data_IF_093597140953
#
_entry.id   IF_093597140953
#
_cell.length_a   1.000
_cell.length_b   1.000
_cell.length_c   1.000
_cell.angle_alpha   90.00
_cell.angle_beta   90.00
_cell.angle_gamma   90.00
#
_symmetry.space_group_name_H-M   'P 1'
#
loop_
_entity.id
_entity.type
_entity.pdbx_description
1 polymer ?
#
# COMPACT_ATOMS: atom_id res chain seq x y z
N UNK A 1 -4.62 -0.59 25.09
CA UNK A 1 -5.15 -1.66 25.52
C UNK A 1 -4.85 -2.57 26.43
N UNK A 2 -5.15 -2.71 27.97
CA UNK A 2 -4.65 -3.27 28.54
C UNK A 2 -4.49 -4.89 28.07
N UNK A 3 -3.88 -5.69 29.16
CA UNK A 3 -3.96 -7.05 29.02
C UNK A 3 -5.53 -7.68 29.28
N UNK A 4 -6.13 -7.05 30.13
CA UNK A 4 -7.49 -7.16 30.35
C UNK A 4 -8.55 -7.18 29.28
N UNK A 5 -8.50 -5.61 28.82
CA UNK A 5 -9.11 -5.60 27.93
C UNK A 5 -8.94 -6.37 26.32
N UNK A 6 -8.13 -6.59 26.37
CA UNK A 6 -7.35 -7.73 24.96
C UNK A 6 -8.17 -9.04 25.16
N UNK A 7 -8.08 -9.39 26.66
CA UNK A 7 -8.46 -10.77 26.44
C UNK A 7 -10.43 -10.71 26.48
N UNK A 8 -11.02 -9.61 27.06
CA UNK A 8 -12.56 -9.29 26.75
C UNK A 8 -12.53 -9.51 25.20
N UNK A 9 -12.09 -8.58 24.02
CA UNK A 9 -11.85 -8.67 23.27
C UNK A 9 -11.95 -9.36 22.08
N UNK A 10 -10.89 -10.55 22.80
CA UNK A 10 -10.52 -11.89 21.92
C UNK A 10 -11.62 -12.19 22.62
N UNK A 11 -12.22 -12.68 23.20
CA UNK A 11 -13.66 -13.37 24.04
C UNK A 11 -14.70 -13.27 23.52
N UNK A 12 -15.17 -11.95 23.57
CA UNK A 12 -16.35 -11.38 22.54
C UNK A 12 -16.27 -11.93 20.77
N UNK A 13 -15.33 -11.48 20.15
CA UNK A 13 -14.59 -11.54 18.75
C UNK A 13 -15.10 -13.30 18.49
N UNK A 14 -14.48 -14.04 18.99
CA UNK A 14 -14.87 -15.49 19.66
C UNK A 14 -16.24 -15.89 19.33
N UNK A 15 -16.59 -15.61 20.12
CA UNK A 15 -18.20 -15.76 19.90
C UNK A 15 -19.19 -15.87 19.02
N UNK A 16 -18.53 -14.69 18.51
CA UNK A 16 -19.46 -14.24 17.09
C UNK A 16 -19.09 -15.11 16.57
N UNK A 17 -17.74 -15.35 16.33
CA UNK A 17 -17.62 -16.02 14.86
C UNK A 17 -17.47 -17.51 15.01
N UNK A 18 -17.17 -18.32 16.10
CA UNK A 18 -17.39 -19.81 16.20
C UNK A 18 -18.36 -20.74 15.87
N UNK A 19 -18.28 -21.69 15.20
CA UNK A 19 -19.48 -22.29 13.97
C UNK A 19 -19.54 -23.99 14.51
N UNK A 20 -20.37 -24.63 15.03
CA UNK A 20 -21.05 -26.07 15.16
C UNK A 20 -20.18 -26.86 14.91
N UNK A 21 -19.00 -27.38 15.29
CA UNK A 21 -17.74 -28.21 15.17
C UNK A 21 -16.56 -27.56 15.66
N UNK A 22 -16.67 -26.22 15.44
CA UNK A 22 -15.49 -25.59 15.83
C UNK A 22 -15.08 -25.69 17.47
N UNK A 23 -13.55 -25.99 17.60
CA UNK A 23 -13.12 -25.96 19.04
C UNK A 23 -12.92 -24.53 19.88
N UNK A 24 -13.40 -24.27 20.41
CA UNK A 24 -13.51 -22.75 20.58
C UNK A 24 -11.93 -22.20 21.37
N UNK A 25 -10.88 -23.31 22.44
CA UNK A 25 -10.22 -22.58 21.82
C UNK A 25 -8.96 -22.04 20.62
N UNK A 26 -9.49 -22.86 19.48
CA UNK A 26 -8.39 -22.83 18.58
C UNK A 26 -9.09 -21.65 18.30
N UNK A 27 -10.44 -21.28 18.39
CA UNK A 27 -11.33 -20.03 17.54
C UNK A 27 -10.97 -19.04 18.44
N UNK A 28 -10.30 -18.86 20.00
CA UNK A 28 -10.57 -17.98 20.57
C UNK A 28 -8.85 -17.72 20.58
N UNK A 29 -7.94 -18.64 20.52
CA UNK A 29 -6.53 -18.36 20.10
C UNK A 29 -6.09 -17.60 18.51
N UNK A 30 -6.89 -17.97 17.66
CA UNK A 30 -7.13 -17.24 16.05
C UNK A 30 -7.61 -15.90 16.77
N UNK A 31 -9.31 -15.56 17.71
CA UNK A 31 -9.23 -14.21 17.85
C UNK A 31 -8.23 -13.31 18.72
N UNK A 32 -7.51 -13.56 19.28
CA UNK A 32 -6.60 -13.49 20.31
C UNK A 32 -5.15 -13.18 19.61
N UNK A 33 -4.88 -13.69 18.72
CA UNK A 33 -3.84 -13.67 17.52
C UNK A 33 -4.11 -12.29 16.70
N UNK A 34 -5.14 -12.63 16.01
CA UNK A 34 -6.00 -11.19 15.08
C UNK A 34 -5.71 -9.94 16.00
N UNK A 35 -5.98 -9.77 17.50
CA UNK A 35 -6.06 -8.34 18.11
C UNK A 35 -4.61 -8.45 18.57
N UNK A 36 -3.97 -9.47 18.79
CA UNK A 36 -2.34 -8.93 19.14
C UNK A 36 -1.43 -9.17 18.16
N UNK A 37 -2.15 -9.28 16.81
CA UNK A 37 -1.06 -9.14 15.71
C UNK A 37 -0.91 -7.64 15.88
N UNK A 38 0.46 -7.04 16.01
CA UNK A 38 0.76 -5.88 15.94
C UNK A 38 0.51 -5.80 14.65
N UNK A 39 -0.10 -4.42 14.25
CA UNK A 39 -0.20 -3.73 12.84
C UNK A 39 1.44 -4.83 12.33
N UNK A 40 1.06 -4.80 10.71
CA UNK A 40 2.60 -5.00 10.11
C UNK A 40 3.02 -3.61 10.22
N UNK A 41 4.19 -3.98 10.46
CA UNK A 41 5.20 -2.46 10.47
C UNK A 41 5.02 -2.13 8.99
N UNK A 42 3.34 -1.75 9.04
CA UNK A 42 3.79 -0.85 7.52
C UNK A 42 4.76 0.43 7.62
N UNK A 43 4.88 1.11 8.34
CA UNK A 43 5.89 1.88 8.05
C UNK A 43 7.22 1.20 7.50
N UNK A 44 7.74 0.04 8.29
CA UNK A 44 9.10 -0.52 8.39
C UNK A 44 9.08 -1.06 6.68
N UNK A 45 7.64 -1.40 6.44
CA UNK A 45 7.58 -2.31 5.15
C UNK A 45 7.90 -1.93 3.88
N UNK A 46 6.63 -0.42 3.92
CA UNK A 46 6.34 0.44 3.16
C UNK A 46 7.73 1.46 2.74
N UNK A 47 8.07 1.71 3.62
CA UNK A 47 10.17 2.51 3.64
C UNK A 47 10.93 1.42 3.27
N UNK A 48 10.74 0.00 3.71
CA UNK A 48 11.85 -0.76 2.81
C UNK A 48 11.51 -0.88 1.11
N UNK A 49 10.58 -0.39 0.68
CA UNK A 49 9.78 -1.03 -0.75
C UNK A 49 10.27 0.23 -1.42
N UNK A 50 10.89 1.53 -0.80
CA UNK A 50 11.17 2.96 -1.15
C UNK A 50 10.25 4.41 -1.43
N UNK A 51 9.22 4.13 -0.39
CA UNK A 51 8.21 5.11 0.09
C UNK A 51 8.91 5.68 1.32
N UNK A 52 8.78 6.94 1.22
CA UNK A 52 9.23 8.08 1.73
C UNK A 52 8.23 8.39 2.93
N UNK A 53 8.46 8.55 4.52
CA UNK A 53 8.00 8.50 5.47
C UNK A 53 7.59 10.38 5.48
N UNK A 54 6.33 10.98 5.66
CA UNK A 54 5.78 12.67 5.95
C UNK A 54 5.11 12.81 7.07
N UNK A 55 5.60 13.71 8.18
CA UNK A 55 4.98 13.72 9.34
C UNK A 55 4.63 15.19 9.39
N UNK A 56 3.19 15.37 10.03
CA UNK A 56 3.09 16.96 9.99
C UNK A 56 2.09 17.28 10.93
N UNK A 57 2.06 17.19 12.31
CA UNK A 57 0.74 17.73 13.07
C UNK A 57 0.60 15.51 13.83
N UNK A 58 -0.56 15.63 13.32
CA UNK A 58 -1.27 14.60 13.70
C UNK A 58 -1.08 13.54 12.11
N UNK A 59 -0.77 13.73 11.07
CA UNK A 59 -0.67 13.37 10.09
C UNK A 59 0.74 12.68 9.69
N UNK A 60 0.59 10.92 9.30
CA UNK A 60 1.62 10.38 9.19
C UNK A 60 1.65 9.53 7.80
N UNK A 61 2.21 9.50 6.65
CA UNK A 61 2.29 9.14 5.32
C UNK A 61 2.77 9.21 5.07
N UNK A 62 2.85 8.00 3.65
CA UNK A 62 4.16 6.84 3.42
C UNK A 62 4.33 7.24 1.97
N UNK A 63 5.02 8.38 1.19
CA UNK A 63 4.34 8.81 -0.41
C UNK A 63 5.66 8.02 -0.95
N UNK A 64 4.68 7.57 -1.98
CA UNK A 64 5.51 6.65 -3.51
C UNK A 64 5.72 8.01 -4.49
N UNK A 65 7.35 7.99 -4.33
CA UNK A 65 7.88 9.14 -5.87
C UNK A 65 8.33 7.87 -6.63
N UNK A 66 8.84 7.17 -6.36
CA UNK A 66 9.35 6.29 -7.75
C UNK A 66 8.01 5.85 -8.57
N UNK A 67 7.08 6.51 -8.99
CA UNK A 67 5.41 5.82 -9.74
C UNK A 67 6.25 4.89 -11.21
N UNK A 68 7.37 5.46 -11.66
CA UNK A 68 7.64 5.00 -13.08
C UNK A 68 8.09 3.24 -12.92
N UNK A 69 9.09 3.22 -11.50
CA UNK A 69 8.88 1.76 -11.24
C UNK A 69 7.92 1.04 -11.03
N UNK A 70 6.93 1.73 -10.17
CA UNK A 70 5.79 0.45 -9.55
C UNK A 70 4.48 0.67 -11.08
N UNK A 71 4.93 1.30 -12.40
CA UNK A 71 4.08 1.71 -13.40
C UNK A 71 4.45 0.33 -14.62
N UNK A 72 5.93 -0.07 -13.96
CA UNK A 72 6.59 -1.06 -14.51
C UNK A 72 7.10 0.02 -16.15
N UNK A 73 7.25 1.54 -15.95
CA UNK A 73 7.63 2.35 -16.97
C UNK A 73 9.00 2.18 -17.14
N UNK A 74 9.80 1.90 -18.28
CA UNK A 74 11.15 2.34 -18.27
C UNK A 74 11.13 3.47 -19.50
N UNK A 75 11.99 4.76 -19.34
CA UNK A 75 12.22 6.06 -20.38
C UNK A 75 13.71 6.24 -20.30
N UNK A 76 13.76 6.63 -21.25
CA UNK A 76 15.61 7.14 -22.05
C UNK A 76 15.19 9.08 -22.29
N UNK A 77 15.76 9.77 -21.76
CA UNK A 77 15.80 11.33 -21.90
C UNK A 77 17.14 11.62 -22.75
N UNK A 78 16.81 12.74 -24.12
CA UNK A 78 17.75 13.61 -24.03
C UNK A 78 18.92 14.34 -23.25
N UNK A 79 19.48 15.19 -22.82
CA UNK A 79 20.52 15.59 -21.93
C UNK A 79 19.44 17.20 -22.13
N UNK A 80 18.32 17.29 -22.76
CA UNK A 80 17.70 18.18 -23.15
C UNK A 80 16.08 18.37 -22.07
N UNK A 81 16.03 16.58 -21.61
CA UNK A 81 15.22 16.40 -20.64
C UNK A 81 14.10 16.04 -21.16
N UNK A 82 13.97 16.12 -22.79
CA UNK A 82 13.27 15.23 -23.56
C UNK A 82 12.78 13.18 -23.43
N UNK A 83 11.73 13.01 -23.69
CA UNK A 83 11.93 11.37 -23.74
C UNK A 83 12.24 11.30 -25.03
N UNK A 84 13.04 10.56 -25.27
CA UNK A 84 13.88 9.61 -26.16
C UNK A 84 13.70 8.36 -26.42
N UNK A 85 12.97 7.80 -25.45
CA UNK A 85 12.41 6.52 -25.69
C UNK A 85 11.64 6.03 -24.45
N UNK A 86 10.64 4.94 -24.78
CA UNK A 86 9.90 4.26 -23.53
C UNK A 86 9.39 3.16 -23.77
N UNK A 87 9.60 1.81 -22.71
CA UNK A 87 9.16 0.88 -22.41
C UNK A 87 8.53 0.34 -20.91
N UNK A 88 7.08 -0.46 -21.43
CA UNK A 88 5.82 -0.40 -20.24
C UNK A 88 6.46 -2.04 -20.32
N UNK A 89 6.78 -2.45 -19.04
CA UNK A 89 7.07 -4.46 -19.00
C UNK A 89 8.12 -4.68 -19.91
N UNK A 90 9.15 -4.05 -20.60
CA UNK A 90 9.75 -4.16 -22.01
C UNK A 90 9.30 -3.81 -22.88
N UNK A 91 8.23 -3.94 -23.10
CA UNK A 91 7.29 -3.57 -24.34
C UNK A 91 7.34 -1.78 -24.90
N UNK A 92 7.66 -1.65 -26.52
CA UNK A 92 8.09 -0.24 -26.93
C UNK A 92 7.04 0.15 -26.97
N UNK A 93 6.38 1.47 -26.29
CA UNK A 93 5.38 2.24 -26.53
C UNK A 93 6.02 3.75 -26.82
N UNK A 94 4.79 4.81 -27.32
CA UNK A 94 5.57 5.81 -27.54
C UNK A 94 5.35 6.69 -26.30
N UNK A 95 6.56 7.97 -27.11
CA UNK A 95 6.79 8.92 -25.89
C UNK A 95 5.75 9.82 -25.59
N UNK A 96 4.86 10.12 -26.14
CA UNK A 96 3.81 10.88 -25.54
C UNK A 96 2.58 9.71 -24.38
N UNK A 97 2.80 8.89 -25.10
CA UNK A 97 1.89 7.93 -24.50
C UNK A 97 2.72 8.00 -23.35
N UNK A 98 3.92 7.65 -22.68
CA UNK A 98 5.01 7.57 -21.65
C UNK A 98 4.39 9.06 -20.41
N UNK A 99 4.76 9.87 -21.40
CA UNK A 99 4.25 11.29 -20.93
C UNK A 99 3.03 11.30 -20.14
N UNK A 100 1.81 10.78 -20.86
CA UNK A 100 0.88 10.82 -20.12
C UNK A 100 0.79 9.86 -19.00
N UNK A 101 1.02 8.76 -18.81
CA UNK A 101 1.44 8.18 -17.79
C UNK A 101 2.04 8.88 -16.62
N UNK A 102 3.30 9.02 -16.33
CA UNK A 102 4.02 10.05 -15.82
C UNK A 102 3.32 10.85 -15.42
N UNK A 103 2.54 12.04 -16.27
CA UNK A 103 2.01 13.10 -15.42
C UNK A 103 0.33 12.90 -15.22
N UNK A 104 -0.06 11.36 -15.16
CA UNK A 104 -1.67 10.65 -14.56
C UNK A 104 -1.40 10.80 -13.42
N UNK A 105 -0.66 10.42 -12.54
CA UNK A 105 -0.75 10.53 -11.07
C UNK A 105 0.65 11.52 -10.84
N UNK A 106 -0.83 12.35 -9.83
CA UNK A 106 0.24 13.89 -8.92
C UNK A 106 0.96 13.15 -7.63
N UNK A 107 0.26 12.48 -7.07
CA UNK A 107 0.46 11.63 -5.77
C UNK A 107 -0.06 10.80 -5.34
N UNK A 108 0.99 9.49 -4.67
CA UNK A 108 0.33 7.88 -4.16
C UNK A 108 0.90 8.20 -2.53
N UNK A 109 -0.16 7.70 -1.68
CA UNK A 109 0.85 7.34 -0.35
C UNK A 109 0.01 7.03 0.34
N UNK A 110 0.41 6.01 1.23
CA UNK A 110 -0.12 5.16 2.07
C UNK A 110 -0.39 6.23 3.78
N UNK A 111 -1.86 6.17 3.81
CA UNK A 111 -1.90 7.05 5.33
C UNK A 111 -1.78 6.36 7.13
N UNK A 112 -0.90 6.41 7.36
CA UNK A 112 -0.79 5.50 8.47
C UNK A 112 -2.03 5.58 9.81
N UNK A 113 -2.86 6.62 9.77
CA UNK A 113 -3.82 6.94 10.46
C UNK A 113 -5.40 5.93 10.31
N UNK A 114 -5.23 5.80 8.80
CA UNK A 114 -6.55 5.51 8.41
C UNK A 114 -6.27 4.12 7.46
N UNK A 115 -4.70 3.44 7.38
CA UNK A 115 -4.03 1.70 6.64
C UNK A 115 -4.67 2.16 5.34
N UNK A 116 -4.46 3.18 5.12
CA UNK A 116 -5.30 3.31 3.47
C UNK A 116 -4.46 3.45 2.49
N UNK A 117 -4.31 3.05 1.47
CA UNK A 117 -3.78 3.85 -0.09
C UNK A 117 -4.69 5.16 -0.25
N UNK A 118 -4.37 6.43 -0.36
CA UNK A 118 -4.75 7.46 -1.33
C UNK A 118 -3.90 8.08 -2.24
N UNK A 119 -4.46 8.60 -3.44
CA UNK A 119 -3.84 8.74 -4.53
C UNK A 119 -4.51 9.89 -4.75
N UNK A 120 -3.69 10.90 -5.47
CA UNK A 120 -4.57 11.95 -6.69
C UNK A 120 -3.74 11.98 -8.14
N UNK A 121 -4.88 11.58 -8.49
CA UNK A 121 -4.61 11.02 -10.41
C UNK A 121 -5.66 11.74 -11.23
N UNK A 122 -5.38 11.89 -12.56
CA UNK A 122 -6.39 11.73 -13.90
C UNK A 122 -6.42 10.87 -14.17
N UNK A 123 -5.50 9.65 -14.27
CA UNK A 123 -6.08 8.35 -14.64
C UNK A 123 -5.93 7.22 -12.94
N UNK A 124 -7.76 7.22 -12.52
CA UNK A 124 -7.75 6.70 -11.41
C UNK A 124 -6.99 5.04 -11.55
N UNK A 125 -7.37 4.15 -12.76
CA UNK A 125 -7.12 3.22 -13.22
C UNK A 125 -5.58 2.63 -13.15
N UNK A 126 -4.96 3.21 -13.68
CA UNK A 126 -3.17 3.22 -13.46
C UNK A 126 -2.97 3.20 -12.09
N UNK A 127 -3.57 4.43 -11.65
CA UNK A 127 -3.46 4.23 -9.75
C UNK A 127 -3.29 3.34 -8.90
N UNK A 128 -4.77 2.83 -9.93
CA UNK A 128 -5.41 1.69 -8.60
C UNK A 128 -4.35 0.35 -9.17
N UNK A 129 -3.35 0.07 -10.26
CA UNK A 129 -2.94 -1.01 -10.98
C UNK A 129 -1.64 -0.70 -10.09
N UNK A 130 -1.00 0.56 -9.78
CA UNK A 130 0.23 0.80 -9.17
C UNK A 130 -0.41 0.58 -7.84
N UNK A 131 -1.33 0.47 -7.40
CA UNK A 131 -1.41 0.38 -5.69
C UNK A 131 -1.34 -0.95 -5.24
N UNK A 132 -1.97 -1.66 -6.44
CA UNK A 132 -2.62 -3.33 -6.24
C UNK A 132 -0.56 -4.04 -6.84
N UNK A 133 0.14 -3.44 -7.26
CA UNK A 133 1.49 -3.44 -7.30
C UNK A 133 2.12 -3.82 -6.21
N UNK A 134 2.52 -2.55 -5.00
CA UNK A 134 2.88 -1.93 -4.20
C UNK A 134 1.84 -3.24 -2.95
N UNK A 135 0.56 -3.41 -3.38
CA UNK A 135 0.44 -3.96 -1.95
C UNK A 135 0.71 -5.51 -2.39
N UNK A 136 0.71 -6.20 -3.89
CA UNK A 136 1.44 -7.38 -3.75
C UNK A 136 2.91 -7.81 -3.06
N UNK A 137 3.93 -6.75 -2.53
CA UNK A 137 5.31 -6.91 -2.18
C UNK A 137 5.05 -6.88 -0.80
N UNK A 138 4.03 -6.63 0.40
CA UNK A 138 4.12 -6.33 1.97
C UNK A 138 3.00 -7.65 2.31
#
# INVERSE_FOLDING_TARGET
MTKSELFKAAHALAKQVIQPGDHYPTTFGAALKSLMAKPVDMEGALTKLGGRLWEKGSMRRIYFNDLERWMGLTISRYNTGNISGARINGERISNSQARRMLNSIDKLWFDLEDGQFHFRATDSALANDVVNAIRAQI
#
